data_IF_129387396482
#
_entry.id   IF_129387396482
#
_cell.length_a   1.000
_cell.length_b   1.000
_cell.length_c   1.000
_cell.angle_alpha   90.00
_cell.angle_beta   90.00
_cell.angle_gamma   90.00
#
_symmetry.space_group_name_H-M   'P 1'
#
loop_
_entity.id
_entity.type
_entity.pdbx_description
1 polymer ?
#
# COMPACT_ATOMS: atom_id res chain seq x y z
N UNK A 1 -3.54 31.15 8.74
CA UNK A 1 -4.25 30.40 8.04
C UNK A 1 -3.50 28.82 8.45
N UNK A 2 -2.63 28.69 9.27
CA UNK A 2 -1.90 27.60 9.50
C UNK A 2 -2.59 27.23 10.92
N UNK A 3 -3.51 27.26 11.97
CA UNK A 3 -3.89 26.70 13.18
C UNK A 3 -5.20 25.74 13.10
N UNK A 4 -5.71 25.84 12.42
CA UNK A 4 -7.04 24.96 12.31
C UNK A 4 -6.10 23.43 12.12
N UNK A 5 -5.44 22.85 11.23
CA UNK A 5 -4.59 21.96 10.85
C UNK A 5 -3.40 21.09 12.24
N UNK A 6 -3.28 22.22 13.04
CA UNK A 6 -2.29 22.35 14.31
C UNK A 6 -2.84 22.00 15.77
N UNK A 7 -4.21 22.72 15.30
CA UNK A 7 -5.01 22.68 16.01
C UNK A 7 -5.80 21.28 16.78
N UNK A 8 -6.17 20.87 15.39
CA UNK A 8 -6.68 19.74 15.25
C UNK A 8 -5.84 18.55 15.60
N UNK A 9 -4.57 18.66 15.31
CA UNK A 9 -3.72 17.87 15.71
C UNK A 9 -3.21 17.51 17.09
N UNK A 10 -3.35 18.54 17.31
CA UNK A 10 -3.07 19.04 19.37
C UNK A 10 -4.18 18.53 19.78
N UNK A 11 -5.61 18.61 19.44
CA UNK A 11 -6.76 17.92 20.18
C UNK A 11 -6.89 16.82 19.64
N UNK A 12 -6.48 16.15 18.39
CA UNK A 12 -6.11 14.53 18.48
C UNK A 12 -5.41 13.80 19.35
N UNK A 13 -3.77 14.73 19.30
CA UNK A 13 -2.71 13.97 20.30
C UNK A 13 -3.47 14.48 21.85
N UNK A 14 -3.83 15.40 22.25
CA UNK A 14 -4.63 15.14 24.03
C UNK A 14 -5.39 14.61 24.13
N UNK A 15 -6.61 14.28 23.17
CA UNK A 15 -7.77 13.25 23.31
C UNK A 15 -7.54 12.07 23.47
N UNK A 16 -5.87 11.08 22.57
CA UNK A 16 -5.76 10.22 22.27
C UNK A 16 -4.40 9.47 23.40
N UNK A 17 -3.98 10.78 24.00
CA UNK A 17 -2.48 10.32 25.28
C UNK A 17 -2.45 8.99 25.28
N UNK A 18 -3.88 8.10 25.96
CA UNK A 18 -4.11 7.21 26.52
C UNK A 18 -3.94 5.82 25.61
N UNK A 19 -3.77 6.28 24.43
CA UNK A 19 -3.29 5.29 23.46
C UNK A 19 -1.32 5.40 22.75
N UNK A 20 -0.70 6.45 23.16
CA UNK A 20 0.51 6.77 22.63
C UNK A 20 1.38 5.12 23.54
N UNK A 21 1.26 4.94 24.44
CA UNK A 21 2.14 4.27 25.09
C UNK A 21 1.86 2.50 25.15
N UNK A 22 2.92 1.64 24.95
CA UNK A 22 2.71 0.55 24.40
C UNK A 22 2.15 -0.35 26.08
N UNK A 23 0.99 -1.06 26.66
CA UNK A 23 0.50 -1.94 25.08
C UNK A 23 -1.24 -1.92 24.64
N UNK A 24 -1.40 -0.49 24.91
CA UNK A 24 -2.78 -0.14 24.17
C UNK A 24 -2.44 0.41 22.74
N UNK A 25 -1.34 0.85 22.84
CA UNK A 25 -0.81 1.50 21.34
C UNK A 25 -1.48 0.70 19.98
N UNK A 26 -0.81 -0.62 19.89
CA UNK A 26 -0.77 -1.90 18.81
C UNK A 26 -2.43 -2.10 18.11
N UNK A 27 -3.61 -2.58 19.32
CA UNK A 27 -4.60 -2.42 18.93
C UNK A 27 -5.55 -1.36 18.38
N UNK A 28 -5.36 -0.34 19.22
CA UNK A 28 -5.48 1.44 18.32
C UNK A 28 -5.12 1.48 16.90
N UNK A 29 -3.56 1.24 16.79
CA UNK A 29 -3.46 1.61 15.35
C UNK A 29 -3.93 0.36 14.26
N UNK A 30 -4.32 -0.91 14.90
CA UNK A 30 -4.27 -1.62 14.00
C UNK A 30 -6.19 -1.25 13.51
N UNK A 31 -6.66 -0.77 14.54
CA UNK A 31 -8.25 -0.47 14.53
C UNK A 31 -8.12 0.62 13.39
N UNK A 32 -7.22 1.87 13.42
CA UNK A 32 -7.11 3.06 12.21
C UNK A 32 -6.89 2.54 11.12
N UNK A 33 -5.63 1.47 10.89
CA UNK A 33 -5.31 0.89 9.99
C UNK A 33 -6.66 0.50 9.23
N UNK A 34 -7.16 -0.07 9.77
CA UNK A 34 -8.17 -1.22 8.90
C UNK A 34 -9.35 -0.01 8.83
N UNK A 35 -9.72 0.88 9.56
CA UNK A 35 -10.60 1.78 8.90
C UNK A 35 -10.07 2.81 8.07
N UNK A 36 -8.61 3.37 7.88
CA UNK A 36 -7.96 3.95 6.78
C UNK A 36 -8.26 2.91 5.71
N UNK A 37 -7.77 1.88 5.64
CA UNK A 37 -7.61 0.64 4.93
C UNK A 37 -9.16 0.65 3.93
N UNK A 38 -10.14 0.24 5.05
CA UNK A 38 -11.31 -0.02 4.43
C UNK A 38 -12.16 1.47 3.38
N UNK A 39 -11.96 2.65 4.20
CA UNK A 39 -12.11 3.31 3.34
C UNK A 39 -11.96 3.68 2.06
N UNK A 40 -10.15 3.18 2.36
CA UNK A 40 -9.35 3.47 1.07
C UNK A 40 -9.88 2.93 -0.26
N UNK A 41 -10.16 1.50 0.29
CA UNK A 41 -10.56 0.23 -0.36
C UNK A 41 -11.68 0.61 -1.27
N UNK A 42 -12.83 1.52 0.06
CA UNK A 42 -14.12 1.66 -0.91
C UNK A 42 -14.21 2.54 -2.02
N UNK A 43 -13.01 4.14 -1.24
CA UNK A 43 -12.90 4.87 -2.31
C UNK A 43 -12.51 4.32 -3.59
N UNK A 44 -11.30 3.41 -4.10
CA UNK A 44 -10.81 2.86 -5.07
C UNK A 44 -11.93 2.36 -5.54
N UNK A 45 -13.13 1.66 -5.25
CA UNK A 45 -13.91 0.57 -6.21
C UNK A 45 -15.26 1.82 -6.47
N UNK A 46 -15.38 2.77 -5.65
CA UNK A 46 -16.30 4.07 -6.41
C UNK A 46 -15.53 4.77 -7.69
N UNK A 47 -14.11 5.36 -7.45
CA UNK A 47 -13.40 6.14 -8.43
C UNK A 47 -12.92 4.90 -9.68
N UNK A 48 -12.75 3.82 -9.77
CA UNK A 48 -12.19 2.77 -10.39
C UNK A 48 -12.97 2.19 -11.54
N UNK A 49 -13.91 2.34 -12.69
CA UNK A 49 -14.28 0.81 -13.41
C UNK A 49 -13.55 -0.35 -13.68
N UNK A 50 -14.32 -1.31 -12.53
CA UNK A 50 -13.69 -2.37 -12.62
C UNK A 50 -14.01 -3.04 -13.77
N UNK A 51 -14.92 -2.91 -14.41
CA UNK A 51 -15.53 -3.67 -15.74
C UNK A 51 -14.53 -3.57 -16.92
N UNK A 52 -14.51 -2.35 -17.08
CA UNK A 52 -13.65 -1.88 -18.38
C UNK A 52 -11.78 -2.49 -18.10
N UNK A 53 -11.44 -2.56 -16.77
CA UNK A 53 -10.21 -3.60 -16.35
C UNK A 53 -9.85 -4.40 -16.68
N UNK A 54 -10.87 -5.24 -16.24
CA UNK A 54 -11.18 -6.76 -16.53
C UNK A 54 -11.28 -7.09 -17.94
N UNK A 55 -12.27 -6.52 -18.81
CA UNK A 55 -11.93 -6.76 -20.68
C UNK A 55 -10.34 -6.30 -20.76
N UNK A 56 -9.67 -5.22 -20.54
CA UNK A 56 -8.40 -5.15 -20.71
C UNK A 56 -7.53 -6.50 -20.34
N UNK A 57 -7.52 -6.55 -18.78
CA UNK A 57 -7.17 -7.42 -18.73
C UNK A 57 -6.99 -8.65 -19.04
N UNK A 58 -8.23 -9.31 -19.69
CA UNK A 58 -8.63 -10.25 -20.38
C UNK A 58 -7.61 -10.43 -21.95
N UNK A 59 -7.68 -9.52 -22.43
CA UNK A 59 -7.11 -9.09 -23.84
C UNK A 59 -5.54 -8.81 -24.09
N UNK A 60 -5.20 -8.62 -22.56
CA UNK A 60 -3.52 -8.74 -22.07
C UNK A 60 -3.20 -9.98 -21.99
N UNK A 61 -3.66 -10.97 -21.35
CA UNK A 61 -3.94 -12.27 -20.97
C UNK A 61 -3.48 -13.17 -22.55
N UNK A 62 -5.08 -12.79 -23.27
CA UNK A 62 -4.65 -13.57 -24.59
C UNK A 62 -3.19 -13.03 -25.18
N UNK A 63 -3.42 -11.82 -25.40
CA UNK A 63 -1.69 -11.11 -26.21
C UNK A 63 -0.75 -11.86 -25.52
N UNK A 64 -0.25 -11.95 -24.70
CA UNK A 64 1.07 -13.12 -23.85
C UNK A 64 0.48 -14.28 -23.89
N UNK A 65 -0.47 -15.49 -23.97
CA UNK A 65 -0.46 -16.33 -24.44
C UNK A 65 -0.14 -16.73 -26.62
N UNK A 66 -0.76 -15.74 -26.82
CA UNK A 66 -0.21 -15.99 -28.26
C UNK A 66 1.24 -15.62 -28.43
N UNK A 67 1.67 -14.40 -27.96
CA UNK A 67 3.15 -14.30 -27.88
C UNK A 67 4.25 -15.38 -26.92
N UNK A 68 3.67 -16.22 -25.86
CA UNK A 68 4.43 -17.43 -25.33
C UNK A 68 4.27 -18.44 -26.58
N UNK A 69 3.31 -18.87 -26.84
CA UNK A 69 3.14 -19.62 -28.22
C UNK A 69 3.92 -19.35 -29.62
N UNK A 70 3.68 -18.04 -30.30
CA UNK A 70 4.84 -17.64 -30.98
C UNK A 70 6.34 -17.80 -30.82
N UNK A 71 6.51 -17.62 -29.68
CA UNK A 71 7.92 -17.69 -29.39
C UNK A 71 8.62 -19.30 -29.27
N UNK A 72 7.39 -20.09 -28.92
CA UNK A 72 8.05 -21.26 -28.65
C UNK A 72 7.74 -22.20 -29.98
N UNK A 73 6.37 -21.96 -31.17
CA UNK A 73 6.71 -22.51 -32.28
C UNK A 73 7.35 -21.56 -32.92
N UNK A 74 8.41 -20.96 -33.17
CA UNK A 74 9.17 -19.74 -34.12
C UNK A 74 8.21 -19.52 -35.39
N UNK A 75 6.87 -19.60 -35.49
CA UNK A 75 6.10 -19.51 -36.21
C UNK A 75 5.72 -17.70 -37.24
N UNK A 76 6.78 -17.58 -38.32
CA UNK A 76 6.83 -16.22 -38.96
C UNK A 76 5.58 -15.34 -38.52
N UNK A 77 4.73 -16.33 -39.11
CA UNK A 77 3.20 -15.95 -39.48
C UNK A 77 2.54 -15.32 -38.07
N UNK A 78 2.92 -15.86 -37.29
CA UNK A 78 2.14 -15.69 -35.63
C UNK A 78 3.07 -14.36 -34.79
N UNK A 79 4.39 -14.48 -35.51
CA UNK A 79 5.37 -13.48 -35.24
C UNK A 79 4.70 -12.29 -35.66
N UNK A 80 4.64 -11.96 -37.01
CA UNK A 80 4.27 -10.96 -37.35
C UNK A 80 3.06 -10.27 -37.18
N UNK A 81 1.69 -11.16 -36.69
CA UNK A 81 0.42 -11.13 -36.01
C UNK A 81 0.74 -10.31 -34.45
N UNK A 82 1.44 -10.94 -33.59
CA UNK A 82 2.20 -10.60 -32.68
C UNK A 82 2.83 -9.11 -32.34
N UNK A 83 3.45 -8.85 -33.56
CA UNK A 83 4.12 -7.68 -33.16
C UNK A 83 3.27 -6.33 -34.07
N UNK A 84 1.94 -6.88 -34.66
CA UNK A 84 1.21 -6.15 -35.13
C UNK A 84 0.39 -5.47 -33.81
N UNK A 85 0.04 -6.60 -33.24
CA UNK A 85 -0.96 -6.09 -32.23
C UNK A 85 -0.24 -5.65 -30.44
N UNK A 86 1.24 -5.49 -30.67
CA UNK A 86 2.13 -4.63 -29.91
C UNK A 86 1.38 -4.00 -29.32
N UNK A 87 1.96 -2.39 -30.79
CA UNK A 87 1.30 -1.21 -30.10
C UNK A 87 -0.21 -1.10 -29.73
N UNK A 88 -1.54 -1.83 -29.89
CA UNK A 88 -2.95 -2.02 -29.54
C UNK A 88 -2.20 -2.07 -27.92
N UNK A 89 -2.09 -2.99 -27.38
CA UNK A 89 -1.32 -3.62 -26.46
C UNK A 89 -0.87 -2.34 -25.52
N UNK A 90 0.24 -1.97 -26.07
CA UNK A 90 1.01 -1.31 -25.46
C UNK A 90 -0.09 0.15 -25.20
N UNK A 91 -0.78 0.21 -25.96
CA UNK A 91 -1.28 1.46 -25.65
C UNK A 91 -2.61 1.23 -24.58
N UNK A 92 -3.36 0.21 -24.43
CA UNK A 92 -4.34 -0.54 -23.08
C UNK A 92 -3.52 -0.41 -22.04
N UNK A 93 -1.84 -0.83 -22.07
CA UNK A 93 -1.20 -0.83 -20.90
C UNK A 93 -1.09 0.70 -20.32
N UNK A 94 -0.61 1.20 -20.94
CA UNK A 94 -0.54 2.60 -20.65
C UNK A 94 -2.00 3.39 -20.42
N UNK A 95 -2.95 3.27 -20.70
CA UNK A 95 -4.17 3.61 -20.31
C UNK A 95 -4.59 3.16 -19.04
N UNK A 96 -4.51 1.48 -18.48
CA UNK A 96 -4.69 1.29 -17.58
C UNK A 96 -3.52 1.89 -16.27
N UNK A 97 -2.08 1.87 -16.58
CA UNK A 97 -1.42 2.71 -15.86
C UNK A 97 -2.23 4.21 -15.08
N UNK A 98 -2.35 5.20 -16.67
CA UNK A 98 -3.57 6.08 -15.79
C UNK A 98 -4.39 6.01 -15.16
N UNK A 99 -5.37 4.98 -15.81
CA UNK A 99 -6.54 4.71 -15.09
C UNK A 99 -6.06 4.05 -13.48
N UNK A 100 -5.29 3.49 -12.79
CA UNK A 100 -4.99 3.55 -11.58
C UNK A 100 -3.92 4.94 -11.12
N UNK A 101 -3.22 5.49 -11.65
CA UNK A 101 -2.62 6.51 -10.91
C UNK A 101 -2.79 7.42 -11.11
N UNK A 102 -4.17 7.98 -11.66
CA UNK A 102 -5.09 8.82 -11.89
C UNK A 102 -6.05 9.20 -10.08
N UNK A 103 -6.47 7.70 -9.69
CA UNK A 103 -7.08 7.41 -8.38
C UNK A 103 -5.80 7.34 -6.98
N UNK A 104 -5.21 6.80 -7.79
CA UNK A 104 -4.21 6.95 -6.36
C UNK A 104 -3.37 8.40 -5.88
N UNK A 105 -2.86 9.36 -7.05
CA UNK A 105 -2.51 10.97 -6.84
C UNK A 105 -3.30 11.43 -6.02
N UNK A 106 -5.16 11.08 -6.71
CA UNK A 106 -5.80 12.03 -5.74
C UNK A 106 -5.79 11.14 -3.79
N UNK A 107 -5.56 10.16 -4.01
CA UNK A 107 -5.83 9.40 -2.49
C UNK A 107 -4.72 9.95 -1.95
N UNK A 108 -3.32 10.33 -2.91
CA UNK A 108 -1.76 10.45 -1.72
C UNK A 108 -2.47 11.65 -1.35
N UNK A 109 -3.12 12.44 -1.52
CA UNK A 109 -3.64 13.72 -0.35
C UNK A 109 -3.87 13.74 0.63
N UNK A 110 -4.78 12.61 1.19
CA UNK A 110 -5.15 12.81 2.17
C UNK A 110 -4.47 11.65 3.09
N UNK A 111 -3.84 10.60 2.35
CA UNK A 111 -2.98 9.53 3.29
C UNK A 111 -1.75 10.54 3.59
N UNK A 112 -1.01 11.68 2.72
CA UNK A 112 -0.04 12.50 3.16
C UNK A 112 -0.80 13.25 4.61
N UNK A 113 -1.84 13.88 4.66
CA UNK A 113 -2.17 14.41 5.74
C UNK A 113 -1.95 13.45 6.93
N UNK A 114 -3.20 12.66 6.80
CA UNK A 114 -2.97 11.88 8.12
C UNK A 114 -1.81 10.91 8.51
N UNK A 115 -0.36 10.93 7.72
CA UNK A 115 0.77 10.52 8.19
C UNK A 115 1.50 11.28 8.50
N UNK A 116 1.25 12.77 7.91
CA UNK A 116 1.88 14.28 9.35
C UNK A 116 0.83 13.93 10.04
N UNK A 117 -0.36 13.93 10.64
CA UNK A 117 -0.61 14.31 11.97
C UNK A 117 -0.16 12.89 12.58
N UNK A 118 -0.31 11.70 12.35
CA UNK A 118 0.27 10.74 12.89
C UNK A 118 1.61 10.77 13.50
N UNK A 119 2.40 11.78 12.16
CA UNK A 119 3.78 11.56 13.19
C UNK A 119 4.13 12.88 13.76
N UNK A 120 3.63 13.61 14.15
CA UNK A 120 3.72 14.82 14.95
C UNK A 120 2.62 13.61 16.40
N UNK A 121 2.00 13.16 16.12
CA UNK A 121 1.51 12.23 17.22
C UNK A 121 2.76 11.18 18.24
N UNK A 122 3.06 10.65 17.44
CA UNK A 122 4.16 9.31 17.55
C UNK A 122 6.04 9.97 17.00
N UNK A 123 6.01 11.02 16.85
CA UNK A 123 7.16 11.55 17.57
C UNK A 123 7.55 12.62 18.24
N UNK A 124 8.22 12.70 19.23
CA UNK A 124 8.90 13.08 20.79
C UNK A 124 10.00 14.11 20.74
N UNK A 125 10.32 14.70 20.67
CA UNK A 125 11.54 15.60 20.42
C UNK A 125 12.85 15.27 18.96
N UNK A 126 12.09 14.82 18.20
CA UNK A 126 12.59 14.38 16.76
C UNK A 126 13.00 12.74 16.89
N UNK A 127 12.31 12.18 17.70
CA UNK A 127 12.61 10.84 18.09
C UNK A 127 11.30 10.25 18.00
N UNK A 128 11.59 9.22 16.94
CA UNK A 128 10.51 8.23 16.72
C UNK A 128 9.75 7.33 17.81
N UNK A 129 8.95 7.42 18.40
CA UNK A 129 8.68 6.53 19.24
C UNK A 129 8.33 5.05 19.48
N UNK A 130 8.93 3.96 19.92
CA UNK A 130 8.46 2.57 19.44
C UNK A 130 7.23 2.01 20.15
N UNK A 131 6.08 1.58 18.69
CA UNK A 131 4.78 1.62 19.27
C UNK A 131 4.82 -0.08 19.55
N UNK A 132 5.56 -0.99 18.51
CA UNK A 132 5.52 -2.29 19.24
C UNK A 132 6.55 -3.19 19.11
N UNK A 133 6.80 -4.22 20.33
CA UNK A 133 7.86 -4.75 19.97
C UNK A 133 7.90 -6.01 20.03
N UNK A 134 8.38 -6.55 18.79
CA UNK A 134 8.30 -8.20 18.16
C UNK A 134 9.80 -8.83 18.80
N UNK A 135 8.76 -10.27 19.06
CA UNK A 135 9.71 -10.84 20.16
C UNK A 135 11.36 -11.50 19.78
N UNK A 136 11.39 -11.15 18.07
CA UNK A 136 12.68 -11.64 17.31
C UNK A 136 13.13 -10.41 16.49
N UNK A 137 15.09 -10.54 16.88
CA UNK A 137 15.45 -9.39 16.33
C UNK A 137 15.65 -9.88 15.27
N UNK A 138 14.94 -8.60 14.05
CA UNK A 138 15.35 -8.89 12.61
C UNK A 138 16.63 -8.02 12.67
N UNK A 139 17.33 -6.69 13.39
CA UNK A 139 18.33 -6.16 12.83
C UNK A 139 19.19 -7.48 12.97
N UNK A 140 19.74 -8.87 13.13
CA UNK A 140 20.47 -9.37 13.58
C UNK A 140 20.96 -10.65 12.07
N UNK A 141 19.66 -10.58 11.35
CA UNK A 141 19.74 -11.07 9.80
C UNK A 141 19.81 -9.46 9.06
N UNK A 142 19.12 -8.50 9.08
CA UNK A 142 19.16 -7.64 8.43
C UNK A 142 19.56 -6.28 9.07
N UNK A 143 20.96 -6.05 8.85
CA UNK A 143 21.42 -4.77 9.86
C UNK A 143 20.92 -3.54 9.06
N UNK A 144 20.40 -3.27 8.19
CA UNK A 144 19.97 -2.18 7.47
C UNK A 144 18.39 -2.19 8.13
N UNK A 145 17.87 -2.90 8.46
CA UNK A 145 16.66 -2.37 9.40
C UNK A 145 16.72 -1.67 10.36
N UNK A 146 17.46 -1.75 11.32
CA UNK A 146 18.36 -0.72 11.98
C UNK A 146 18.28 0.67 11.85
N UNK A 147 17.55 1.43 13.10
CA UNK A 147 17.86 2.62 12.24
C UNK A 147 16.66 3.22 11.43
N UNK A 148 16.09 2.59 10.52
CA UNK A 148 15.10 2.70 9.15
C UNK A 148 14.02 2.40 10.11
N UNK A 149 13.57 1.15 10.60
CA UNK A 149 12.23 0.76 10.89
C UNK A 149 12.15 0.59 12.43
N UNK A 150 13.29 0.69 12.77
CA UNK A 150 12.98 0.17 14.25
C UNK A 150 14.69 0.51 14.96
N UNK A 151 14.76 0.28 16.31
CA UNK A 151 15.96 -0.21 17.25
C UNK A 151 15.70 -1.46 17.96
N UNK A 152 16.79 -1.94 18.02
CA UNK A 152 16.91 -3.23 19.19
C UNK A 152 16.77 -3.04 20.34
N UNK A 153 15.85 -3.46 20.73
CA UNK A 153 15.12 -3.62 22.50
C UNK A 153 15.37 -4.99 23.20
N UNK A 154 15.90 -5.02 24.18
CA UNK A 154 16.47 -6.38 25.41
C UNK A 154 14.86 -7.33 25.32
N UNK A 155 14.06 -6.95 24.71
CA UNK A 155 12.97 -7.84 24.38
C UNK A 155 13.00 -8.50 23.14
N UNK A 156 13.67 -7.94 22.19
CA UNK A 156 13.39 -7.93 20.71
C UNK A 156 13.17 -6.79 19.96
N UNK A 157 12.66 -6.97 18.85
CA UNK A 157 13.45 -5.85 17.61
C UNK A 157 11.60 -4.81 18.09
N UNK A 158 12.43 -3.45 18.40
CA UNK A 158 11.27 -2.36 18.67
C UNK A 158 10.74 -1.82 17.50
N UNK A 159 9.84 -1.76 16.47
CA UNK A 159 9.17 -1.01 15.42
C UNK A 159 9.03 0.45 15.42
N UNK A 160 9.22 1.26 14.77
CA UNK A 160 8.95 2.49 14.53
C UNK A 160 7.39 2.40 14.34
N UNK A 161 6.49 3.57 14.75
CA UNK A 161 5.37 3.79 13.58
C UNK A 161 5.17 3.68 12.47
N UNK A 162 6.19 4.25 11.62
CA UNK A 162 5.80 3.59 10.49
C UNK A 162 6.13 2.30 9.71
N UNK A 163 7.19 1.68 11.16
CA UNK A 163 7.46 0.20 10.13
C UNK A 163 6.07 -0.51 10.53
N UNK A 164 5.66 -0.49 12.09
CA UNK A 164 4.78 -1.20 12.39
C UNK A 164 3.32 -0.66 11.17
N UNK A 165 2.79 0.30 11.12
CA UNK A 165 1.43 0.61 9.96
C UNK A 165 1.74 0.16 9.03
N UNK A 166 2.91 0.21 8.16
CA UNK A 166 3.30 -0.13 6.81
C UNK A 166 3.32 -1.43 6.43
N UNK A 167 3.93 -2.30 8.16
CA UNK A 167 3.81 -3.86 8.08
C UNK A 167 1.82 -3.89 8.37
N UNK A 168 1.71 -3.62 8.74
CA UNK A 168 -0.07 -3.94 9.42
C UNK A 168 -0.99 -3.45 7.77
N UNK A 169 -0.65 -2.41 7.18
CA UNK A 169 -1.10 -1.80 6.09
C UNK A 169 -0.87 -2.80 4.58
N UNK A 170 0.59 -3.43 4.87
CA UNK A 170 0.79 -3.82 3.69
C UNK A 170 -0.26 -5.61 3.76
N UNK A 171 -0.24 -6.44 5.10
CA UNK A 171 -0.60 -7.60 5.71
C UNK A 171 -2.34 -6.99 5.56
N UNK A 172 -3.03 -6.13 5.91
CA UNK A 172 -4.49 -6.11 6.08
C UNK A 172 -4.97 -5.87 4.50
N UNK A 173 -4.26 -4.74 3.86
CA UNK A 173 -4.01 -4.48 2.20
C UNK A 173 -4.73 -5.60 1.62
N UNK A 174 -3.67 -6.50 1.63
CA UNK A 174 -3.89 -8.26 0.69
C UNK A 174 -4.73 -8.87 1.15
N UNK A 175 -5.26 -8.69 2.47
CA UNK A 175 -6.62 -9.50 2.81
C UNK A 175 -7.54 -8.96 1.86
N UNK A 176 -7.75 -7.40 2.69
CA UNK A 176 -8.69 -6.93 2.35
C UNK A 176 -9.14 -6.69 0.80
N UNK A 177 -7.90 -6.85 -0.24
CA UNK A 177 -8.20 -7.04 -1.52
C UNK A 177 -8.74 -8.03 -1.78
N UNK A 178 -8.40 -9.42 -1.12
CA UNK A 178 -8.71 -10.73 -1.42
C UNK A 178 -10.09 -10.60 -1.13
N UNK A 179 -10.46 -10.37 0.15
CA UNK A 179 -12.15 -9.98 0.29
C UNK A 179 -12.77 -9.45 -0.68
N UNK A 180 -12.42 -8.10 -1.02
CA UNK A 180 -13.15 -7.62 -2.12
C UNK A 180 -13.18 -7.91 -3.55
N UNK A 181 -12.22 -8.76 -3.79
CA UNK A 181 -12.31 -9.28 -5.11
C UNK A 181 -11.58 -8.42 -6.33
N UNK A 182 -10.89 -7.16 -5.95
CA UNK A 182 -10.22 -5.98 -6.24
C UNK A 182 -9.34 -6.63 -6.68
N UNK A 183 -8.44 -7.93 -5.68
CA UNK A 183 -7.26 -8.35 -6.41
C UNK A 183 -7.69 -8.60 -8.01
N UNK A 184 -7.07 -7.43 -8.72
CA UNK A 184 -6.61 -8.24 -10.20
C UNK A 184 -5.62 -9.23 -10.00
N UNK A 185 -6.13 -10.75 -9.64
CA UNK A 185 -5.49 -11.78 -9.93
C UNK A 185 -4.68 -11.79 -11.25
N UNK A 186 -3.63 -11.17 -11.06
CA UNK A 186 -2.29 -11.80 -11.93
C UNK A 186 -2.31 -13.28 -11.46
N UNK A 187 -3.28 -13.77 -12.04
CA UNK A 187 -3.33 -15.44 -12.07
C UNK A 187 -2.58 -15.77 -13.19
N UNK A 188 -1.35 -16.09 -12.24
CA UNK A 188 -0.12 -16.32 -13.19
C UNK A 188 -0.69 -17.69 -13.19
#
# INVERSE_FOLDING_TARGET
MQDLFTDFAIWFATTFQIFRTPPLSGPFILMISMFVSTLSNLAMRRFTDMRRLQRHQTEIKQYQEMEKEARRTQNEKLLKKVKRRKAYIDRIQREQLGARCKPSLIFLIPFMLIFTILRGFYTEGGIDMIVAVLPFNIQKVLPFFEGLAGIGTAAGFGLTYYAFYFLVGLGLSSILQRIMGTQVMTAQ
#
